data_IF_737236289952
#
_entry.id   IF_737236289952
#
_cell.length_a   1.000
_cell.length_b   1.000
_cell.length_c   1.000
_cell.angle_alpha   90.00
_cell.angle_beta   90.00
_cell.angle_gamma   90.00
#
_symmetry.space_group_name_H-M   'P 1'
#
loop_
_entity.id
_entity.type
_entity.pdbx_description
1 polymer ?
#
# COMPACT_ATOMS: atom_id res chain seq x y z
N UNK A 1 -69.77 -4.23 44.30
CA UNK A 1 -69.68 -4.17 42.08
C UNK A 1 -69.76 -3.79 41.90
N UNK A 2 -68.54 -2.79 41.07
CA UNK A 2 -68.87 -2.32 40.03
C UNK A 2 -68.00 -2.64 38.72
N UNK A 3 -68.93 -2.62 37.55
CA UNK A 3 -68.92 -3.30 36.29
C UNK A 3 -68.00 -2.21 35.80
N UNK A 4 -66.83 -3.03 35.18
CA UNK A 4 -66.16 -1.94 34.27
C UNK A 4 -66.25 -2.56 32.66
N UNK A 5 -67.20 -1.64 32.25
CA UNK A 5 -67.76 -1.99 31.02
C UNK A 5 -67.37 -0.97 30.34
N UNK A 6 -66.51 -0.26 30.21
CA UNK A 6 -65.74 1.10 29.05
C UNK A 6 -64.23 0.17 28.50
N UNK A 7 -63.85 -1.28 28.59
CA UNK A 7 -62.36 -1.26 28.13
C UNK A 7 -62.28 -1.06 26.34
N UNK A 8 -63.30 -1.21 26.14
CA UNK A 8 -63.31 -1.43 24.67
C UNK A 8 -63.32 -0.11 23.47
N UNK A 9 -64.16 0.72 24.09
CA UNK A 9 -64.17 2.05 23.43
C UNK A 9 -62.84 2.86 23.68
N UNK A 10 -62.43 2.43 25.09
CA UNK A 10 -60.53 2.90 25.47
C UNK A 10 -59.70 2.48 24.82
N UNK A 11 -59.76 0.82 24.33
CA UNK A 11 -58.75 -0.05 23.60
C UNK A 11 -58.88 0.51 22.12
N UNK A 12 -60.03 0.95 21.47
CA UNK A 12 -59.99 1.32 19.78
C UNK A 12 -59.72 2.74 20.06
N UNK A 13 -59.99 3.88 20.52
CA UNK A 13 -59.01 4.68 21.33
C UNK A 13 -57.66 4.58 21.24
N UNK A 14 -56.84 3.86 22.06
CA UNK A 14 -55.70 3.49 22.42
C UNK A 14 -55.19 3.44 20.95
N UNK A 15 -56.08 2.09 20.49
CA UNK A 15 -55.39 2.04 18.95
C UNK A 15 -55.52 2.94 17.62
N UNK A 16 -56.31 3.73 17.76
CA UNK A 16 -56.54 4.86 17.16
C UNK A 16 -55.50 5.98 17.06
N UNK A 17 -54.99 6.58 18.65
CA UNK A 17 -54.04 7.10 18.87
C UNK A 17 -52.60 6.61 18.69
N UNK A 18 -52.30 4.99 19.22
CA UNK A 18 -51.12 4.55 18.63
C UNK A 18 -50.86 4.66 17.01
N UNK A 19 -51.70 4.29 16.20
CA UNK A 19 -51.53 4.38 15.15
C UNK A 19 -51.62 5.61 14.16
N UNK A 20 -52.05 6.93 14.89
CA UNK A 20 -51.75 8.19 14.93
C UNK A 20 -50.25 8.58 14.73
N UNK A 21 -49.82 8.39 16.38
CA UNK A 21 -48.38 8.81 16.99
C UNK A 21 -47.56 7.93 16.31
N UNK A 22 -47.62 6.55 16.16
CA UNK A 22 -46.24 5.90 15.56
C UNK A 22 -46.21 6.09 14.42
N UNK A 23 -46.75 6.87 13.32
CA UNK A 23 -46.29 7.38 11.97
C UNK A 23 -45.57 8.42 12.36
N UNK A 24 -46.32 8.99 13.35
CA UNK A 24 -45.47 10.77 13.52
C UNK A 24 -44.48 10.86 14.19
N UNK A 25 -44.22 9.74 15.12
CA UNK A 25 -42.94 9.47 15.89
C UNK A 25 -41.50 8.92 14.63
N UNK A 26 -42.29 7.75 14.14
CA UNK A 26 -41.58 7.59 12.97
C UNK A 26 -41.25 8.61 12.03
N UNK A 27 -41.89 9.36 11.54
CA UNK A 27 -41.81 10.35 10.40
C UNK A 27 -40.53 11.55 11.58
N UNK A 28 -41.20 11.90 12.88
CA UNK A 28 -39.64 12.92 13.27
C UNK A 28 -38.81 11.77 13.68
N UNK A 29 -38.63 10.67 13.91
CA UNK A 29 -37.39 10.21 13.65
C UNK A 29 -36.83 9.52 12.92
N UNK A 30 -37.36 9.83 11.64
CA UNK A 30 -36.74 9.42 10.15
C UNK A 30 -36.45 10.70 9.30
N UNK A 31 -36.95 11.52 9.73
CA UNK A 31 -37.49 12.96 8.76
C UNK A 31 -35.88 14.00 8.53
N UNK A 32 -34.75 14.08 9.69
CA UNK A 32 -33.98 15.27 9.53
C UNK A 32 -32.87 15.01 9.99
N UNK A 33 -32.24 14.03 10.73
CA UNK A 33 -30.88 13.69 10.74
C UNK A 33 -30.79 11.60 11.78
N UNK A 34 -31.56 11.23 11.10
CA UNK A 34 -31.27 9.66 11.48
C UNK A 34 -30.23 8.99 12.00
N UNK A 35 -30.46 8.26 12.81
CA UNK A 35 -29.03 7.42 13.90
C UNK A 35 -28.20 6.81 12.39
N UNK A 36 -28.59 6.59 11.07
CA UNK A 36 -28.16 6.29 9.94
C UNK A 36 -26.90 7.52 9.53
N UNK A 37 -27.67 8.57 9.21
CA UNK A 37 -26.45 9.63 9.40
C UNK A 37 -25.22 9.99 10.20
N UNK A 38 -25.81 10.14 11.26
CA UNK A 38 -24.63 9.65 12.68
C UNK A 38 -23.75 9.00 12.80
N UNK A 39 -24.18 7.55 11.86
CA UNK A 39 -23.26 6.16 11.67
C UNK A 39 -22.53 6.56 10.15
N UNK A 40 -22.82 7.38 9.40
CA UNK A 40 -22.52 7.27 8.33
C UNK A 40 -21.37 8.86 8.66
N UNK A 41 -21.48 9.44 9.44
CA UNK A 41 -20.19 10.21 9.51
C UNK A 41 -19.24 9.98 10.29
N UNK A 42 -19.54 9.10 11.19
CA UNK A 42 -18.72 8.44 12.43
C UNK A 42 -18.05 7.20 11.15
N UNK A 43 -17.87 6.58 10.14
CA UNK A 43 -17.53 5.98 9.46
C UNK A 43 -16.63 6.95 8.68
N UNK A 44 -17.67 8.01 7.89
CA UNK A 44 -16.51 8.76 7.00
C UNK A 44 -15.39 9.39 7.90
N UNK A 45 -15.65 10.03 9.24
CA UNK A 45 -14.84 10.40 10.08
C UNK A 45 -13.74 9.07 9.99
N UNK A 46 -13.99 8.24 11.05
CA UNK A 46 -12.47 6.88 11.21
C UNK A 46 -11.68 6.80 9.60
N UNK A 47 -12.39 6.70 8.24
CA UNK A 47 -11.71 6.81 7.00
C UNK A 47 -10.45 8.25 6.90
N UNK A 48 -11.06 8.90 7.23
CA UNK A 48 -10.11 10.20 7.07
C UNK A 48 -9.09 10.65 8.21
N UNK A 49 -9.31 10.08 9.36
CA UNK A 49 -8.46 9.93 10.20
C UNK A 49 -7.51 8.55 10.01
N UNK A 50 -7.67 7.53 9.57
CA UNK A 50 -6.70 6.29 9.37
C UNK A 50 -6.16 6.67 7.53
N UNK A 51 -6.74 7.97 6.96
CA UNK A 51 -6.39 8.72 5.91
C UNK A 51 -4.39 9.65 6.37
N UNK A 52 -5.48 10.12 7.43
CA UNK A 52 -3.98 11.01 8.07
C UNK A 52 -3.54 9.93 8.52
N UNK A 53 -3.99 9.52 9.56
CA UNK A 53 -2.58 8.44 10.24
C UNK A 53 -1.60 7.80 8.66
N UNK A 54 -2.05 7.21 7.70
CA UNK A 54 -1.14 6.73 6.78
C UNK A 54 -0.38 7.74 6.37
N UNK A 55 -1.06 8.63 5.62
CA UNK A 55 -0.17 9.76 4.99
C UNK A 55 0.79 10.90 5.49
N UNK A 56 -0.02 11.01 7.43
CA UNK A 56 1.83 11.03 8.43
C UNK A 56 2.89 10.24 7.96
N UNK A 57 2.51 8.72 8.42
CA UNK A 57 3.55 7.63 8.31
C UNK A 57 4.46 7.90 6.77
N UNK A 58 3.90 8.04 5.85
CA UNK A 58 4.25 7.88 4.50
C UNK A 58 5.49 9.39 4.50
N UNK A 59 4.30 10.35 4.38
CA UNK A 59 5.49 11.69 4.86
C UNK A 59 6.83 11.84 5.76
N UNK A 60 6.12 10.84 7.18
CA UNK A 60 7.61 11.04 7.76
C UNK A 60 8.98 9.94 7.19
N UNK A 61 8.52 8.92 6.55
CA UNK A 61 9.22 7.69 5.82
C UNK A 61 9.81 9.01 4.46
N UNK A 62 9.33 9.43 3.81
CA UNK A 62 9.90 10.19 2.95
C UNK A 62 10.92 11.37 3.32
N UNK A 63 10.12 12.36 4.27
CA UNK A 63 11.49 12.88 4.95
C UNK A 63 12.43 12.34 5.31
N UNK A 64 12.25 11.37 5.97
CA UNK A 64 14.03 10.69 6.28
C UNK A 64 14.27 10.13 5.15
N UNK A 65 13.54 9.06 4.16
CA UNK A 65 14.57 9.52 3.26
C UNK A 65 14.92 10.52 2.33
N UNK A 66 14.43 11.42 2.42
CA UNK A 66 15.05 12.72 1.51
C UNK A 66 16.57 12.84 2.48
N UNK A 67 15.92 12.80 4.29
CA UNK A 67 17.58 13.33 4.80
C UNK A 67 18.93 12.53 4.52
N UNK A 68 18.53 10.78 4.52
CA UNK A 68 19.34 9.94 4.23
C UNK A 68 19.96 10.54 2.63
N UNK A 69 19.36 10.71 1.75
CA UNK A 69 19.87 11.41 0.65
C UNK A 69 20.92 12.75 0.21
N UNK A 70 20.13 13.15 1.48
CA UNK A 70 20.73 14.80 1.75
C UNK A 70 22.91 14.45 2.49
N UNK A 71 22.48 13.59 3.55
CA UNK A 71 23.39 13.45 4.54
C UNK A 71 24.30 12.08 4.37
N UNK A 72 23.62 11.53 3.48
CA UNK A 72 24.65 10.01 3.49
C UNK A 72 25.14 9.60 1.79
N UNK A 73 26.47 10.04 1.80
CA UNK A 73 26.88 9.53 0.21
C UNK A 73 26.84 8.40 -0.06
N UNK A 74 26.85 7.33 1.10
CA UNK A 74 26.90 5.77 0.28
C UNK A 74 25.43 5.65 0.39
N UNK A 75 24.63 6.00 0.77
CA UNK A 75 23.24 5.61 0.20
C UNK A 75 23.13 5.96 -1.03
N UNK A 76 23.36 7.98 -1.26
CA UNK A 76 23.25 7.80 -2.70
C UNK A 76 24.05 7.18 -3.58
N UNK A 77 24.85 6.70 -3.10
CA UNK A 77 25.77 5.73 -4.62
C UNK A 77 25.02 4.48 -4.84
N UNK A 78 24.65 3.98 -3.94
CA UNK A 78 23.41 2.79 -3.64
C UNK A 78 22.45 3.09 -4.61
N UNK A 79 21.65 4.14 -4.28
CA UNK A 79 19.93 4.52 -4.61
C UNK A 79 20.23 4.76 -6.54
N UNK A 80 21.51 5.67 -6.67
CA UNK A 80 22.51 5.37 -7.88
C UNK A 80 22.88 4.67 -8.85
N UNK A 81 23.82 3.55 -8.08
CA UNK A 81 23.85 2.52 -8.67
C UNK A 81 22.46 1.65 -9.38
N UNK A 82 21.77 1.14 -8.09
CA UNK A 82 20.49 0.42 -7.97
C UNK A 82 19.16 1.02 -8.92
N UNK A 83 18.41 2.14 -8.65
CA UNK A 83 17.85 2.82 -9.72
C UNK A 83 18.08 3.43 -10.57
N UNK A 84 18.77 3.50 -11.05
CA UNK A 84 19.67 4.59 -11.91
C UNK A 84 20.93 4.32 -12.93
N UNK A 85 21.56 2.98 -12.48
CA UNK A 85 22.55 2.55 -12.86
C UNK A 85 23.84 3.45 -13.17
N UNK A 86 23.86 4.42 -12.28
CA UNK A 86 24.94 5.39 -12.75
C UNK A 86 26.06 4.43 -11.81
N UNK A 87 27.26 5.02 -12.73
CA UNK A 87 29.04 5.09 -12.29
C UNK A 87 29.54 6.04 -11.71
N UNK A 88 30.72 6.22 -10.95
CA UNK A 88 31.23 7.22 -10.80
C UNK A 88 31.99 7.21 -12.31
N UNK A 89 32.29 8.67 -12.64
CA UNK A 89 33.49 9.02 -13.85
C UNK A 89 34.93 8.07 -13.57
N UNK A 90 35.34 7.46 -12.30
CA UNK A 90 36.35 6.65 -12.59
C UNK A 90 36.26 5.44 -12.46
N UNK A 91 35.05 4.79 -12.80
CA UNK A 91 34.96 3.61 -12.27
C UNK A 91 34.37 2.67 -13.90
N UNK A 92 34.56 1.63 -14.06
CA UNK A 92 35.15 0.87 -15.15
C UNK A 92 33.74 -0.49 -15.30
N UNK A 93 33.03 -0.50 -15.88
CA UNK A 93 31.60 -1.13 -16.27
C UNK A 93 32.35 -2.82 -16.85
N UNK A 94 32.83 -3.50 -15.94
CA UNK A 94 33.05 -4.79 -16.93
C UNK A 94 31.92 -5.73 -17.89
N UNK A 95 31.65 -5.96 -19.04
CA UNK A 95 30.63 -6.49 -19.46
C UNK A 95 31.12 -7.40 -20.12
N UNK A 96 30.91 -9.03 -19.50
CA UNK A 96 31.62 -10.22 -20.21
C UNK A 96 30.33 -10.56 -21.28
N UNK A 97 31.23 -10.63 -22.09
CA UNK A 97 30.60 -11.31 -23.66
C UNK A 97 30.33 -12.29 -24.10
N UNK A 98 31.26 -13.60 -23.12
CA UNK A 98 31.25 -14.93 -23.48
C UNK A 98 31.76 -15.31 -22.14
N UNK A 99 31.49 -16.09 -21.44
CA UNK A 99 31.57 -17.34 -20.63
C UNK A 99 31.60 -18.32 -21.48
N UNK A 100 32.80 -18.97 -21.77
CA UNK A 100 32.69 -20.24 -22.80
C UNK A 100 32.28 -21.22 -21.17
N UNK A 101 32.08 -22.08 -21.64
CA UNK A 101 31.36 -22.97 -20.39
C UNK A 101 33.35 -23.83 -20.50
N UNK A 102 33.63 -23.70 -19.14
CA UNK A 102 35.16 -24.21 -18.92
C UNK A 102 34.87 -25.80 -18.67
N UNK A 103 35.96 -26.26 -18.49
CA UNK A 103 37.11 -26.43 -18.90
C UNK A 103 37.86 -27.67 -19.72
N UNK A 104 38.97 -27.29 -20.69
CA UNK A 104 40.01 -28.15 -20.89
C UNK A 104 41.48 -27.98 -20.95
N UNK A 105 41.65 -29.06 -19.50
CA UNK A 105 43.05 -28.84 -19.37
C UNK A 105 43.56 -29.74 -19.99
N UNK A 106 44.26 -29.44 -21.08
CA UNK A 106 45.36 -30.36 -21.78
C UNK A 106 46.67 -29.88 -22.03
N UNK A 107 47.32 -30.35 -21.14
CA UNK A 107 48.89 -30.30 -20.87
C UNK A 107 49.68 -31.09 -21.79
N UNK A 108 50.14 -30.18 -22.98
CA UNK A 108 51.64 -30.96 -23.60
C UNK A 108 52.63 -29.67 -24.10
N UNK A 109 53.17 -29.98 -23.38
CA UNK A 109 54.84 -29.14 -23.64
C UNK A 109 55.26 -30.26 -24.06
N UNK A 110 55.95 -29.92 -25.47
CA UNK A 110 57.39 -30.80 -25.66
C UNK A 110 56.86 -31.82 -27.14
N UNK A 111 57.70 -30.70 -28.74
CA UNK A 111 58.10 -31.70 -29.86
C UNK A 111 58.17 -30.71 -30.55
N UNK A 112 59.34 -29.70 -31.22
CA UNK A 112 60.42 -30.31 -31.17
C UNK A 112 61.31 -29.32 -32.07
N UNK A 113 61.94 -28.58 -31.86
CA UNK A 113 63.49 -28.01 -32.74
C UNK A 113 63.26 -28.92 -34.35
N UNK A 114 64.11 -28.44 -34.94
CA UNK A 114 64.56 -28.52 -36.22
C UNK A 114 64.09 -27.69 -37.25
N UNK A 115 65.33 -26.83 -37.24
CA UNK A 115 65.71 -25.98 -38.58
C UNK A 115 65.87 -26.49 -39.65
N UNK A 116 66.14 -26.10 -41.41
CA UNK A 116 67.05 -26.39 -42.47
C UNK A 116 65.23 -26.26 -43.06
N UNK A 117 65.38 -25.94 -44.35
CA UNK A 117 66.32 -25.95 -45.46
C UNK A 117 65.54 -25.72 -46.56
N UNK A 118 65.97 -24.75 -47.50
CA UNK A 118 66.14 -24.55 -48.93
C UNK A 118 64.83 -24.57 -49.20
N UNK A 119 64.73 -23.55 -50.41
CA UNK A 119 63.63 -22.98 -51.46
C UNK A 119 63.49 -23.72 -52.45
N UNK A 120 62.23 -23.03 -53.47
CA UNK A 120 62.05 -23.31 -55.07
C UNK A 120 60.97 -22.20 -54.68
#
# INVERSE_FOLDING_TARGET
MKRIKKRRPLLKAALVLFCVTLPFLAWLGLSKRGVINLYKMDLERQKYVDRIKKLKKENKELMEEIRRLKKDPAYVEKVARQELGLVKENEIIYRFKNLPEEPQLETKRAHGSTADDNGK
#
